data_IF_428738768613
#
_entry.id   IF_428738768613
#
_cell.length_a   1.000
_cell.length_b   1.000
_cell.length_c   1.000
_cell.angle_alpha   90.00
_cell.angle_beta   90.00
_cell.angle_gamma   90.00
#
_symmetry.space_group_name_H-M   'P 1'
#
loop_
_entity.id
_entity.type
_entity.pdbx_description
1 polymer ?
#
# COMPACT_ATOMS: atom_id res chain seq x y z
N UNK A 1 3.18 0.62 18.65
CA UNK A 1 2.98 2.08 18.09
C UNK A 1 2.41 1.96 16.14
N UNK A 2 1.86 1.93 15.80
CA UNK A 2 1.52 2.04 14.43
C UNK A 2 2.59 2.65 13.60
N UNK A 3 2.69 1.86 12.54
CA UNK A 3 3.59 1.75 11.72
C UNK A 3 3.34 3.24 9.97
N UNK A 4 3.80 4.01 9.69
CA UNK A 4 3.44 4.87 8.26
C UNK A 4 4.29 4.60 7.39
N UNK A 5 3.77 3.55 6.59
CA UNK A 5 4.26 3.14 4.87
C UNK A 5 3.77 4.46 4.53
N UNK A 6 4.40 4.95 3.42
CA UNK A 6 4.79 6.17 2.57
C UNK A 6 4.63 6.16 1.44
N UNK A 7 3.75 5.98 0.82
CA UNK A 7 4.02 5.38 -1.01
C UNK A 7 4.39 7.10 -1.96
N UNK A 8 5.48 6.70 -2.95
CA UNK A 8 5.91 7.57 -3.24
C UNK A 8 5.94 7.85 -4.69
N UNK A 9 4.88 7.19 -5.67
CA UNK A 9 4.24 7.02 -6.77
C UNK A 9 4.01 8.19 -7.29
N UNK A 10 3.77 9.41 -6.78
CA UNK A 10 3.33 10.46 -7.52
C UNK A 10 4.37 11.50 -7.63
N UNK A 11 5.62 11.19 -6.48
CA UNK A 11 6.88 11.70 -6.70
C UNK A 11 7.14 11.26 -8.64
N UNK A 12 7.26 10.30 -8.82
CA UNK A 12 7.51 9.69 -9.72
C UNK A 12 6.51 10.03 -10.83
N UNK A 13 5.27 10.12 -10.96
CA UNK A 13 4.44 10.70 -11.32
C UNK A 13 4.45 12.33 -11.89
N UNK A 14 4.89 13.11 -11.34
CA UNK A 14 5.64 14.47 -11.40
C UNK A 14 6.97 14.22 -12.16
N UNK A 15 7.72 13.38 -12.14
CA UNK A 15 8.56 13.35 -12.78
C UNK A 15 8.71 13.01 -14.37
N UNK A 16 7.75 11.94 -14.14
CA UNK A 16 7.10 11.36 -16.08
C UNK A 16 6.47 12.40 -16.79
N UNK A 17 5.91 13.37 -16.20
CA UNK A 17 4.47 14.33 -16.65
C UNK A 17 5.80 15.36 -17.47
N UNK A 18 7.20 15.30 -16.69
CA UNK A 18 8.30 16.92 -17.81
C UNK A 18 8.84 15.81 -18.28
N UNK A 19 9.05 14.76 -18.78
CA UNK A 19 10.27 13.77 -19.13
C UNK A 19 11.15 14.16 -18.92
N UNK A 20 11.84 14.19 -17.29
CA UNK A 20 13.02 14.63 -16.96
C UNK A 20 13.14 13.75 -15.32
N UNK A 21 14.48 13.94 -15.20
CA UNK A 21 15.43 13.16 -14.17
C UNK A 21 14.50 13.34 -12.41
N UNK A 22 14.14 14.34 -12.61
CA UNK A 22 14.20 15.59 -11.15
C UNK A 22 12.36 15.59 -10.93
N UNK A 23 11.64 15.80 -9.99
CA UNK A 23 12.19 14.97 -8.82
C UNK A 23 12.67 13.20 -8.84
N UNK A 24 13.33 12.75 -8.60
CA UNK A 24 14.16 11.80 -8.58
C UNK A 24 13.31 10.85 -7.19
N UNK A 25 12.35 9.22 -7.32
CA UNK A 25 12.24 8.68 -6.32
C UNK A 25 13.28 7.97 -5.23
N UNK A 26 14.33 7.84 -6.11
CA UNK A 26 15.14 7.04 -5.27
C UNK A 26 15.95 8.29 -3.92
N UNK A 27 16.09 9.27 -4.70
CA UNK A 27 16.33 10.54 -3.24
C UNK A 27 15.17 10.24 -2.81
N UNK A 28 14.20 10.33 -2.85
CA UNK A 28 12.89 11.12 -2.19
C UNK A 28 12.34 10.00 -1.18
N UNK A 29 12.58 8.39 -1.51
CA UNK A 29 12.80 7.48 -0.55
C UNK A 29 13.86 7.50 0.32
N UNK A 30 14.84 8.07 0.31
CA UNK A 30 15.73 8.32 1.50
C UNK A 30 15.57 9.23 2.34
N UNK A 31 15.06 10.66 1.49
CA UNK A 31 14.30 11.79 2.55
C UNK A 31 13.26 11.01 3.10
N UNK A 32 12.46 10.50 2.89
CA UNK A 32 10.54 10.15 3.72
C UNK A 32 11.40 8.87 4.56
N UNK A 33 12.36 7.94 4.57
CA UNK A 33 13.03 7.62 5.62
C UNK A 33 13.49 8.05 6.58
N UNK A 34 14.20 8.99 6.29
CA UNK A 34 15.35 9.98 7.31
C UNK A 34 14.12 11.03 8.29
N UNK A 35 12.95 11.19 7.54
CA UNK A 35 11.82 11.87 8.27
C UNK A 35 11.25 11.30 9.41
N UNK A 36 11.05 10.11 9.46
CA UNK A 36 10.42 8.92 10.31
C UNK A 36 9.55 7.63 8.96
N UNK A 37 9.27 7.75 8.33
CA UNK A 37 8.39 6.90 7.59
C UNK A 37 9.13 5.33 7.87
N UNK A 38 8.29 4.55 8.59
CA UNK A 38 8.60 3.32 8.90
C UNK A 38 8.62 2.23 7.72
N UNK A 39 8.59 2.61 6.40
CA UNK A 39 8.10 1.83 5.42
C UNK A 39 7.84 2.89 3.89
N UNK A 40 8.30 2.16 2.75
CA UNK A 40 8.19 2.72 1.43
C UNK A 40 7.72 2.38 0.90
N UNK A 41 6.33 2.47 0.22
CA UNK A 41 5.31 2.16 -1.09
C UNK A 41 5.47 2.35 -2.36
N UNK A 42 5.85 1.09 -3.17
CA UNK A 42 5.82 1.68 -4.56
C UNK A 42 5.04 0.67 -5.22
N UNK A 43 4.09 1.50 -5.91
CA UNK A 43 3.51 0.26 -7.20
C UNK A 43 4.29 0.21 -8.92
N UNK A 44 4.86 -0.94 -9.33
CA UNK A 44 5.66 -1.15 -10.46
C UNK A 44 4.49 -1.71 -11.12
N UNK A 45 3.61 -0.32 -11.67
CA UNK A 45 2.54 -0.65 -12.49
C UNK A 45 2.69 -1.01 -13.97
N UNK A 46 1.75 -2.28 -14.87
CA UNK A 46 1.70 -2.75 -15.72
C UNK A 46 2.41 -1.97 -16.69
N UNK A 47 1.89 -0.56 -16.49
CA UNK A 47 1.60 0.41 -18.11
C UNK A 47 3.09 1.28 -17.16
N UNK A 48 3.52 1.27 -16.06
CA UNK A 48 4.80 1.98 -15.82
C UNK A 48 4.76 3.84 -15.53
N UNK A 49 3.40 4.04 -15.52
CA UNK A 49 2.98 5.06 -15.85
C UNK A 49 3.81 5.82 -14.90
N UNK A 50 4.31 5.81 -13.82
CA UNK A 50 4.84 6.35 -12.57
C UNK A 50 6.37 5.63 -12.32
N UNK A 51 6.46 4.79 -11.40
CA UNK A 51 7.55 3.76 -11.14
C UNK A 51 7.77 2.85 -12.31
N UNK A 52 9.18 3.06 -12.45
CA UNK A 52 10.18 2.55 -13.65
C UNK A 52 10.79 1.10 -12.97
N UNK A 53 11.08 0.02 -13.63
CA UNK A 53 11.72 -0.84 -13.60
C UNK A 53 13.18 -0.37 -12.67
N UNK A 54 13.93 0.48 -12.99
CA UNK A 54 15.08 1.05 -12.89
C UNK A 54 14.67 1.47 -11.21
N UNK A 55 13.85 2.36 -10.84
CA UNK A 55 13.26 2.86 -9.52
C UNK A 55 13.38 2.07 -8.82
N UNK A 56 12.31 0.60 -9.42
CA UNK A 56 11.71 -0.19 -8.27
C UNK A 56 13.57 -1.00 -7.69
N UNK A 57 14.35 -1.22 -8.66
CA UNK A 57 15.60 -1.84 -8.28
C UNK A 57 16.35 -1.48 -7.72
N UNK A 58 16.13 0.34 -7.39
CA UNK A 58 17.32 1.13 -6.87
C UNK A 58 16.62 1.55 -5.42
N UNK A 59 15.48 1.65 -5.37
CA UNK A 59 14.49 1.63 -4.19
C UNK A 59 15.00 0.62 -3.05
N UNK A 60 14.72 -0.69 -3.59
CA UNK A 60 14.63 -2.05 -3.07
C UNK A 60 15.77 -2.57 -2.63
N UNK A 61 17.47 -1.69 -3.00
CA UNK A 61 18.66 -1.90 -2.53
C UNK A 61 18.97 -0.94 -1.65
N UNK A 62 18.30 0.07 -1.10
CA UNK A 62 18.43 0.92 0.08
C UNK A 62 18.62 0.41 1.35
N UNK A 63 20.19 -0.26 1.72
CA UNK A 63 20.25 -0.59 2.63
C UNK A 63 19.33 -0.53 4.27
N UNK A 64 18.88 -0.86 5.01
CA UNK A 64 17.80 -0.54 5.96
C UNK A 64 16.80 0.32 5.62
N UNK A 65 16.08 0.29 4.32
CA UNK A 65 14.37 0.63 4.34
C UNK A 65 13.77 -0.43 3.83
N UNK A 66 12.56 -0.67 4.97
CA UNK A 66 11.93 -1.42 4.29
C UNK A 66 11.03 -0.79 3.17
N UNK A 67 10.56 -1.79 1.94
CA UNK A 67 10.00 -1.32 0.95
C UNK A 67 8.81 -2.35 0.72
N UNK A 68 7.40 -2.31 0.31
CA UNK A 68 6.85 -2.38 0.18
C UNK A 68 6.19 -2.25 -1.44
N UNK A 69 6.67 -3.38 -2.42
CA UNK A 69 6.07 -3.12 -3.88
C UNK A 69 4.89 -3.99 -3.77
N UNK A 70 4.17 -3.19 -4.53
CA UNK A 70 2.86 -3.07 -4.94
C UNK A 70 2.84 -3.47 -6.58
N UNK A 71 2.62 -5.09 -6.74
CA UNK A 71 2.46 -5.46 -8.08
C UNK A 71 1.03 -6.16 -8.26
N UNK A 72 0.79 -6.28 -9.78
CA UNK A 72 -0.39 -6.86 -10.47
C UNK A 72 -0.07 -8.36 -10.43
N UNK A 73 -0.78 -8.98 -10.82
CA UNK A 73 -0.79 -10.42 -11.31
C UNK A 73 -0.01 -11.09 -12.66
N UNK A 74 0.72 -10.02 -13.23
CA UNK A 74 0.82 -10.05 -14.68
C UNK A 74 1.90 -11.04 -14.23
N UNK A 75 2.06 -12.11 -15.07
CA UNK A 75 3.48 -13.11 -15.07
C UNK A 75 4.80 -12.13 -15.14
N UNK A 76 4.46 -11.16 -16.31
CA UNK A 76 5.96 -10.05 -16.50
C UNK A 76 6.03 -9.41 -14.88
N UNK A 77 5.32 -8.55 -14.34
CA UNK A 77 5.46 -8.01 -13.03
C UNK A 77 6.17 -8.79 -11.89
N UNK A 78 5.70 -9.91 -12.01
CA UNK A 78 5.55 -10.78 -11.18
C UNK A 78 7.54 -11.26 -11.11
N UNK A 79 7.49 -11.43 -11.95
CA UNK A 79 8.99 -11.79 -12.83
C UNK A 79 9.81 -11.16 -12.52
N UNK A 80 10.18 -9.69 -12.47
CA UNK A 80 10.38 -8.36 -12.06
C UNK A 80 10.69 -8.47 -10.56
N UNK A 81 9.27 -8.35 -10.22
CA UNK A 81 9.24 -8.22 -8.10
C UNK A 81 10.28 -9.48 -7.64
N UNK A 82 10.35 -10.98 -8.30
CA UNK A 82 11.28 -11.81 -7.74
C UNK A 82 12.47 -11.90 -8.07
N UNK A 83 12.84 -10.64 -9.26
CA UNK A 83 14.22 -10.04 -9.57
C UNK A 83 14.69 -9.29 -8.41
N UNK A 84 13.68 -8.46 -8.62
CA UNK A 84 14.45 -7.01 -7.65
C UNK A 84 13.88 -7.59 -5.94
N UNK A 85 13.76 -8.29 -5.75
CA UNK A 85 14.01 -8.91 -4.14
C UNK A 85 13.27 -7.63 -3.43
N UNK A 86 12.13 -7.83 -3.19
CA UNK A 86 11.66 -6.44 -2.15
C UNK A 86 11.35 -6.97 -0.60
N UNK A 87 11.10 -6.14 0.60
CA UNK A 87 11.14 -6.97 1.76
C UNK A 87 9.88 -7.12 1.83
N UNK A 88 8.75 -6.65 1.13
CA UNK A 88 7.51 -6.74 1.32
C UNK A 88 6.61 -6.89 -0.32
N UNK A 89 5.83 -7.96 -0.60
CA UNK A 89 4.71 -7.55 -1.69
C UNK A 89 3.40 -7.07 -1.59
N UNK A 90 2.86 -6.30 -1.92
CA UNK A 90 1.22 -6.19 -2.19
C UNK A 90 0.86 -6.18 -3.47
N UNK A 91 0.08 -7.60 -3.56
CA UNK A 91 -0.83 -7.51 -4.82
C UNK A 91 -2.20 -7.11 -4.56
N UNK A 92 -2.12 -5.99 -5.55
CA UNK A 92 -3.56 -5.26 -5.65
C UNK A 92 -3.85 -5.51 -7.33
N UNK A 93 -5.29 -5.17 -7.19
CA UNK A 93 -5.78 -5.07 -8.37
C UNK A 93 -5.11 -3.99 -9.46
N UNK A 94 -5.57 -4.18 -11.02
CA UNK A 94 -5.08 -3.31 -11.84
C UNK A 94 -5.54 -3.46 -13.00
N UNK A 95 -6.48 -2.49 -13.50
CA UNK A 95 -7.37 -1.90 -14.44
C UNK A 95 -6.52 -0.91 -15.16
N UNK A 96 -5.97 -1.33 -16.65
CA UNK A 96 -5.35 -0.07 -17.40
C UNK A 96 -6.06 1.81 -17.75
N UNK A 97 -7.26 1.35 -17.67
CA UNK A 97 -8.09 2.19 -17.96
C UNK A 97 -8.64 2.95 -16.47
N UNK A 98 -8.37 2.54 -15.31
CA UNK A 98 -8.59 3.38 -13.98
C UNK A 98 -7.59 3.91 -13.44
N UNK A 99 -7.93 5.30 -13.03
CA UNK A 99 -6.76 6.30 -12.83
C UNK A 99 -6.15 5.83 -11.68
N UNK A 100 -6.99 5.20 -10.63
CA UNK A 100 -6.68 4.60 -9.25
C UNK A 100 -7.22 3.09 -9.40
N UNK A 101 -6.45 2.07 -7.98
CA UNK A 101 -7.20 1.33 -7.99
C UNK A 101 -8.18 1.35 -7.17
N UNK A 102 -9.40 0.98 -7.94
CA UNK A 102 -11.01 0.89 -7.34
C UNK A 102 -11.27 -0.67 -6.63
N UNK A 103 -11.65 -0.35 -5.29
CA UNK A 103 -11.71 -1.83 -4.64
C UNK A 103 -10.42 -2.63 -4.37
N UNK A 104 -10.42 -3.51 -3.64
CA UNK A 104 -9.67 -4.20 -3.73
C UNK A 104 -9.47 -5.86 -4.42
N UNK A 105 -9.01 -6.40 -4.17
CA UNK A 105 -8.95 -8.29 -5.28
C UNK A 105 -10.21 -8.75 -5.15
N UNK A 106 -10.54 -9.30 -6.09
CA UNK A 106 -11.79 -10.50 -6.21
C UNK A 106 -10.80 -11.68 -6.17
N UNK A 107 -10.47 -11.83 -4.94
CA UNK A 107 -9.93 -13.19 -4.05
C UNK A 107 -10.21 -14.58 -5.00
N UNK A 108 -12.04 -14.70 -5.20
CA UNK A 108 -12.32 -15.94 -5.46
C UNK A 108 -12.47 -16.29 -7.17
N UNK A 109 -12.05 -14.85 -8.20
CA UNK A 109 -11.81 -15.51 -9.66
C UNK A 109 -10.31 -15.88 -9.47
N UNK A 110 -9.98 -15.06 -8.55
CA UNK A 110 -7.83 -15.35 -9.04
C UNK A 110 -7.48 -15.96 -7.96
N UNK A 111 -8.02 -16.89 -7.39
CA UNK A 111 -8.03 -18.27 -6.27
C UNK A 111 -6.40 -19.04 -6.30
N UNK A 112 -6.64 -19.25 -7.80
CA UNK A 112 -5.43 -20.40 -8.46
C UNK A 112 -4.46 -19.96 -8.81
N UNK A 113 -4.84 -18.59 -8.74
CA UNK A 113 -3.29 -17.50 -9.78
C UNK A 113 -2.54 -17.17 -8.67
N UNK A 114 -3.20 -16.60 -7.57
CA UNK A 114 -2.70 -16.18 -5.95
C UNK A 114 -1.84 -16.97 -5.61
N UNK A 115 -2.43 -18.34 -5.44
CA UNK A 115 -1.66 -19.52 -4.54
C UNK A 115 -0.63 -19.69 -5.27
N UNK A 116 -0.96 -19.94 -6.26
CA UNK A 116 0.98 -19.58 -7.20
C UNK A 116 1.73 -18.58 -7.07
N UNK A 117 1.50 -17.33 -7.24
CA UNK A 117 2.09 -15.88 -7.08
C UNK A 117 2.64 -16.37 -5.86
N UNK A 118 1.75 -15.99 -4.65
CA UNK A 118 2.46 -16.06 -3.24
C UNK A 118 3.51 -17.27 -2.83
N UNK A 119 2.94 -18.95 -3.20
CA UNK A 119 3.87 -20.06 -2.96
C UNK A 119 5.59 -19.14 -3.64
N UNK A 120 5.88 -18.25 -4.59
CA UNK A 120 6.90 -18.14 -5.42
C UNK A 120 7.52 -17.08 -4.40
N UNK A 121 6.88 -16.44 -4.26
CA UNK A 121 7.06 -14.96 -3.18
C UNK A 121 7.76 -15.60 -1.35
N UNK A 122 6.99 -16.49 -1.06
CA UNK A 122 7.54 -17.38 0.30
C UNK A 122 8.67 -18.46 0.04
N UNK A 123 8.71 -18.77 -0.69
CA UNK A 123 10.37 -19.48 -1.08
C UNK A 123 11.16 -18.73 -1.69
N UNK A 124 11.11 -17.62 -1.67
CA UNK A 124 12.19 -16.28 -1.62
C UNK A 124 12.66 -15.88 -0.25
N UNK A 125 11.62 -16.56 0.82
CA UNK A 125 11.51 -15.38 1.88
C UNK A 125 10.73 -13.58 1.80
N UNK A 126 9.87 -13.77 0.96
CA UNK A 126 9.54 -12.40 0.55
C UNK A 126 7.82 -12.66 1.41
N UNK A 127 7.88 -11.40 2.05
CA UNK A 127 6.48 -11.47 2.51
C UNK A 127 5.38 -10.44 2.17
N UNK A 128 4.29 -11.22 1.98
CA UNK A 128 3.14 -11.28 1.26
C UNK A 128 1.94 -10.68 1.66
N UNK A 129 1.24 -9.56 1.04
CA UNK A 129 0.19 -9.13 1.10
C UNK A 129 -0.79 -8.90 0.21
N UNK A 130 -2.05 -9.21 0.56
CA UNK A 130 -3.25 -8.49 -0.50
C UNK A 130 -3.90 -7.95 -0.09
N UNK A 131 -4.29 -6.38 -1.05
CA UNK A 131 -4.62 -5.28 -0.90
C UNK A 131 -6.58 -6.03 -1.40
N UNK A 132 -7.03 -5.84 -0.59
CA UNK A 132 -8.41 -6.56 -0.07
C UNK A 132 -9.76 -5.75 0.38
N UNK A 133 -10.93 -5.65 0.38
CA UNK A 133 -12.30 -4.94 0.56
C UNK A 133 -12.09 -6.02 1.74
N UNK A 134 -12.78 -4.64 2.36
CA UNK A 134 -13.10 -4.80 4.19
C UNK A 134 -14.31 -6.00 4.00
N UNK A 135 -14.38 -7.42 3.77
CA UNK A 135 -15.04 -8.12 3.50
C UNK A 135 -14.43 -9.37 4.54
N UNK A 136 -15.55 -10.03 5.26
CA UNK A 136 -15.45 -11.34 6.35
C UNK A 136 -14.53 -12.43 5.50
N UNK A 137 -15.17 -12.45 4.41
CA UNK A 137 -15.00 -13.74 3.12
C UNK A 137 -13.67 -13.85 2.72
N UNK A 138 -13.29 -12.42 2.07
CA UNK A 138 -11.75 -11.59 2.10
C UNK A 138 -10.60 -12.02 2.93
N UNK A 139 -10.97 -11.93 4.17
CA UNK A 139 -9.94 -12.52 5.54
C UNK A 139 -9.59 -13.67 5.33
N UNK A 140 -10.75 -14.49 5.51
CA UNK A 140 -10.87 -15.86 5.34
C UNK A 140 -9.81 -16.48 3.99
N UNK A 141 -10.33 -15.85 3.06
CA UNK A 141 -9.70 -15.97 1.99
C UNK A 141 -8.20 -16.24 1.49
N UNK A 142 -7.66 -15.01 2.43
CA UNK A 142 -6.47 -14.43 2.30
C UNK A 142 -5.57 -15.75 3.32
N UNK A 143 -6.56 -16.47 4.27
CA UNK A 143 -5.48 -16.58 5.63
C UNK A 143 -5.27 -18.31 4.89
N UNK A 144 -6.51 -18.91 3.74
CA UNK A 144 -6.08 -20.01 3.09
C UNK A 144 -5.36 -20.19 1.88
N UNK A 145 -4.95 -18.66 1.69
CA UNK A 145 -3.61 -18.42 0.74
C UNK A 145 -2.47 -18.33 1.64
N UNK A 146 -2.37 -18.20 2.42
CA UNK A 146 -1.35 -18.38 3.26
C UNK A 146 0.01 -17.07 3.43
N UNK A 147 -0.96 -15.58 3.35
CA UNK A 147 -0.42 -14.69 3.33
C UNK A 147 -0.06 -14.25 4.66
N UNK A 148 1.04 -13.82 4.75
CA UNK A 148 1.39 -12.79 6.13
C UNK A 148 0.86 -12.05 6.56
N UNK A 149 0.07 -10.93 5.45
CA UNK A 149 -1.03 -9.61 5.89
C UNK A 149 -1.97 -9.59 4.84
N UNK A 150 -2.69 -8.69 5.12
CA UNK A 150 -3.99 -8.14 4.62
C UNK A 150 -3.85 -6.62 4.54
N UNK A 151 -4.08 -6.00 3.47
CA UNK A 151 -4.13 -4.11 2.96
C UNK A 151 -5.80 -4.21 3.09
N UNK A 152 -6.69 -3.88 4.10
CA UNK A 152 -7.49 -3.28 3.83
C UNK A 152 -8.04 -1.69 2.53
N UNK A 153 -8.82 -2.08 1.87
CA UNK A 153 -9.19 -0.84 1.04
C UNK A 153 -9.62 0.35 2.08
N UNK A 154 -9.44 1.01 2.02
CA UNK A 154 -10.26 2.21 2.94
C UNK A 154 -10.84 3.70 1.93
N UNK A 155 -10.80 3.01 0.85
CA UNK A 155 -11.49 4.61 -0.61
C UNK A 155 -12.63 4.84 -0.18
N UNK A 156 -13.86 3.31 -0.36
CA UNK A 156 -14.86 4.39 0.42
C UNK A 156 -15.04 4.93 1.40
N UNK A 157 -14.58 4.67 2.79
CA UNK A 157 -14.21 5.15 3.78
C UNK A 157 -13.84 6.76 4.07
N UNK A 158 -12.66 6.97 3.32
CA UNK A 158 -12.34 8.36 2.97
C UNK A 158 -13.42 8.85 2.04
N UNK A 159 -14.00 8.31 1.22
CA UNK A 159 -14.61 9.19 0.35
C UNK A 159 -16.02 9.31 1.46
N UNK A 160 -16.62 8.94 2.03
CA UNK A 160 -17.70 9.12 2.78
C UNK A 160 -17.35 10.10 3.60
N UNK A 161 -15.80 10.39 3.99
CA UNK A 161 -15.55 11.63 4.91
C UNK A 161 -15.66 13.19 4.83
N UNK A 162 -14.97 13.07 3.14
CA UNK A 162 -15.48 13.76 2.25
C UNK A 162 -16.51 14.52 1.58
N UNK A 163 -17.39 13.33 1.73
CA UNK A 163 -18.54 13.96 1.39
C UNK A 163 -19.94 14.15 2.55
N UNK A 164 -18.97 14.30 3.89
CA UNK A 164 -19.53 14.17 5.23
C UNK A 164 -20.46 13.84 5.41
N UNK A 165 -20.77 12.66 4.84
CA UNK A 165 -21.82 11.38 4.94
C UNK A 165 -21.49 10.55 6.09
N UNK A 166 -22.24 9.76 6.53
CA UNK A 166 -22.48 9.02 7.70
C UNK A 166 -21.44 7.76 7.13
N UNK A 167 -20.56 7.32 8.62
CA UNK A 167 -19.27 6.87 8.45
C UNK A 167 -19.49 5.48 8.77
N UNK A 168 -20.50 4.97 10.14
CA UNK A 168 -20.52 4.43 11.17
C UNK A 168 -20.61 2.86 10.47
N UNK A 169 -21.24 2.66 9.54
CA UNK A 169 -21.17 1.22 8.72
C UNK A 169 -20.19 0.81 8.28
N UNK A 170 -19.15 1.64 7.58
CA UNK A 170 -17.98 1.40 6.64
C UNK A 170 -17.11 1.43 7.74
N UNK A 171 -17.04 2.02 8.76
CA UNK A 171 -15.90 1.81 10.02
C UNK A 171 -16.03 0.67 10.75
N UNK A 172 -17.40 0.31 11.06
CA UNK A 172 -17.53 -1.44 11.94
C UNK A 172 -17.45 -2.01 10.98
N UNK A 173 -17.39 -1.95 9.38
CA UNK A 173 -16.94 -3.00 8.78
C UNK A 173 -15.38 -3.32 8.76
N UNK A 174 -14.68 -1.90 8.59
CA UNK A 174 -13.03 -2.25 8.58
C UNK A 174 -12.93 -2.79 10.03
N UNK A 175 -13.04 -2.49 11.29
CA UNK A 175 -13.28 -2.71 12.58
C UNK A 175 -13.27 -4.63 12.84
N UNK A 176 -14.64 -4.60 12.17
CA UNK A 176 -14.76 -6.22 12.25
C UNK A 176 -14.15 -6.62 11.54
N UNK A 177 -12.96 -6.82 10.04
CA UNK A 177 -12.40 -7.40 9.44
C UNK A 177 -10.80 -7.43 9.85
N UNK A 178 -10.51 -6.09 10.54
CA UNK A 178 -9.55 -5.80 11.13
C UNK A 178 -9.42 -6.74 12.29
N UNK A 179 -10.26 -6.88 13.26
CA UNK A 179 -10.38 -8.10 14.52
C UNK A 179 -9.72 -9.50 14.30
N UNK A 180 -10.93 -9.69 13.12
CA UNK A 180 -10.97 -11.13 12.40
C UNK A 180 -9.49 -11.09 11.86
N UNK A 181 -8.68 -10.62 11.21
CA UNK A 181 -7.34 -11.23 10.31
C UNK A 181 -6.56 -10.61 11.57
N UNK A 182 -6.54 -10.32 12.71
CA UNK A 182 -5.38 -10.49 13.75
C UNK A 182 -5.68 -11.24 14.55
N UNK A 183 -7.05 -11.93 14.49
CA UNK A 183 -7.19 -13.22 15.60
C UNK A 183 -7.07 -14.35 14.59
N UNK A 184 -6.46 -14.28 13.86
CA UNK A 184 -6.40 -15.40 12.97
C UNK A 184 -4.88 -15.68 12.28
N UNK A 185 -3.97 -14.34 13.18
CA UNK A 185 -2.62 -14.70 12.73
C UNK A 185 -2.54 -13.58 11.59
N UNK A 186 -3.13 -12.69 10.69
CA UNK A 186 -2.77 -12.07 9.86
C UNK A 186 -2.60 -10.94 10.66
N UNK A 187 -1.20 -10.12 9.25
CA UNK A 187 -0.89 -8.38 9.79
C UNK A 187 -1.90 -7.63 9.05
N UNK A 188 -2.47 -6.56 10.05
CA UNK A 188 -3.21 -6.17 9.49
C UNK A 188 -3.21 -4.31 9.17
N UNK A 189 -2.65 -4.01 7.75
CA UNK A 189 -2.34 -2.40 7.09
C UNK A 189 -4.27 -2.09 6.61
N UNK A 190 -3.68 -0.91 6.38
CA UNK A 190 -5.11 0.07 5.86
C UNK A 190 -4.48 0.67 4.51
N UNK A 191 -5.13 1.61 3.66
CA UNK A 191 -4.49 2.00 2.85
C UNK A 191 -5.37 2.73 1.85
N UNK A 192 -5.06 3.58 0.92
CA UNK A 192 -6.08 4.43 -0.16
C UNK A 192 -7.11 5.14 0.19
N UNK A 193 -6.92 6.51 -0.12
CA UNK A 193 -7.43 7.53 0.02
C UNK A 193 -7.39 8.47 1.44
N UNK A 194 -6.55 7.79 1.88
CA UNK A 194 -6.42 8.19 3.60
C UNK A 194 -5.93 9.59 3.76
N UNK A 195 -6.08 10.64 4.36
CA UNK A 195 -6.15 11.85 4.83
C UNK A 195 -5.77 11.69 6.19
N UNK A 196 -5.64 13.32 7.20
CA UNK A 196 -5.26 12.98 7.97
C UNK A 196 -6.37 13.11 9.04
N UNK A 197 -7.67 13.37 8.71
CA UNK A 197 -9.10 12.88 9.51
C UNK A 197 -9.36 11.36 9.23
N UNK A 198 -9.54 10.81 8.08
CA UNK A 198 -9.56 9.66 8.20
C UNK A 198 -8.59 8.61 8.95
N UNK A 199 -7.23 8.99 8.56
CA UNK A 199 -6.34 8.41 9.29
C UNK A 199 -6.45 8.39 11.09
N UNK A 200 -6.64 9.42 11.53
CA UNK A 200 -7.02 9.63 12.44
C UNK A 200 -8.00 8.72 13.36
N UNK A 201 -8.82 8.62 12.70
CA UNK A 201 -10.49 8.14 12.96
C UNK A 201 -9.74 6.34 12.90
N UNK A 202 -9.32 6.03 11.78
CA UNK A 202 -8.69 4.51 11.93
C UNK A 202 -8.12 4.13 12.82
N UNK A 203 -6.81 5.47 13.26
CA UNK A 203 -5.83 4.62 14.30
C UNK A 203 -6.23 4.58 15.14
N UNK A 204 -7.89 4.29 15.82
CA UNK A 204 -8.81 3.84 16.80
C UNK A 204 -8.84 2.42 16.51
N UNK A 205 -8.75 1.77 16.10
CA UNK A 205 -8.72 0.22 15.21
C UNK A 205 -7.33 -0.03 15.92
N UNK A 206 -7.05 -0.65 16.77
CA UNK A 206 -5.88 -1.52 17.76
C UNK A 206 -5.16 -2.24 16.84
N UNK A 207 -6.11 -3.22 15.87
CA UNK A 207 -5.26 -4.20 15.23
C UNK A 207 -4.89 -3.71 13.96
N UNK A 208 -5.29 -2.63 13.46
CA UNK A 208 -4.27 -1.62 12.45
C UNK A 208 -3.02 -1.36 12.65
N UNK A 209 -1.95 -1.99 12.30
CA UNK A 209 -0.87 -1.75 12.40
C UNK A 209 0.00 -0.64 11.91
N UNK A 210 -0.22 -0.77 9.95
CA UNK A 210 0.40 0.13 8.90
C UNK A 210 -0.84 0.82 8.57
N UNK A 211 -0.54 1.71 8.24
CA UNK A 211 -1.38 2.99 7.64
C UNK A 211 -0.39 3.34 5.90
N UNK A 212 -0.67 2.65 4.79
CA UNK A 212 0.06 2.91 4.11
C UNK A 212 -0.74 4.21 3.11
N UNK A 213 0.07 5.53 2.93
CA UNK A 213 -0.72 6.67 2.08
C UNK A 213 0.03 7.22 1.41
N UNK A 214 -0.30 7.54 0.33
CA UNK A 214 1.01 8.17 -0.74
C UNK A 214 -0.07 9.67 -1.36
N UNK A 215 -1.31 9.72 -1.73
CA UNK A 215 -1.76 10.63 -2.79
C UNK A 215 -1.67 12.33 -1.91
N UNK A 216 -2.06 11.72 -0.73
CA UNK A 216 -2.17 12.95 0.06
C UNK A 216 -1.19 13.52 0.57
N UNK A 217 -0.34 12.45 1.04
CA UNK A 217 1.05 13.23 1.49
C UNK A 217 1.88 14.12 0.60
N UNK A 218 1.88 13.48 -0.73
CA UNK A 218 2.50 14.01 -1.71
C UNK A 218 2.11 15.61 -2.28
N UNK A 219 0.60 15.47 -2.27
CA UNK A 219 -0.27 16.80 -2.56
C UNK A 219 0.29 17.17 -1.24
N UNK A 220 0.05 17.28 -0.39
CA UNK A 220 -0.29 18.44 0.84
C UNK A 220 1.22 18.68 0.83
N UNK A 221 2.25 17.93 0.72
CA UNK A 221 3.79 18.17 0.61
C UNK A 221 4.19 19.55 -0.02
N UNK A 222 3.12 19.75 -1.15
CA UNK A 222 3.58 20.78 -2.14
C UNK A 222 3.33 22.19 -1.33
N UNK A 223 2.54 22.54 -0.22
CA UNK A 223 2.47 23.46 0.39
C UNK A 223 2.72 23.20 1.47
N UNK A 224 3.22 22.41 2.52
CA UNK A 224 3.65 22.51 3.63
C UNK A 224 4.71 21.71 3.77
N UNK A 225 6.10 21.15 2.76
CA UNK A 225 6.50 19.92 2.74
C UNK A 225 6.32 19.21 3.36
N UNK A 226 7.40 18.17 2.80
CA UNK A 226 7.04 16.65 3.00
C UNK A 226 7.77 15.93 4.08
N UNK A 227 8.80 16.93 4.81
CA UNK A 227 8.93 16.60 5.98
C UNK A 227 7.89 16.77 7.61
N UNK A 228 7.10 18.25 7.18
CA UNK A 228 6.28 18.08 7.85
C UNK A 228 4.51 17.73 8.12
N UNK A 229 4.70 17.12 6.62
CA UNK A 229 3.65 16.02 6.71
C UNK A 229 3.69 14.85 6.95
N UNK A 230 4.99 13.96 7.03
CA UNK A 230 5.23 13.07 7.59
C UNK A 230 5.19 13.38 8.76
N UNK A 231 5.46 14.18 9.65
CA UNK A 231 5.81 14.34 11.15
C UNK A 231 4.22 14.45 11.58
N UNK A 232 3.51 14.95 10.31
CA UNK A 232 1.54 15.00 11.36
C UNK A 232 1.09 13.82 11.22
N UNK A 233 1.38 12.64 10.45
CA UNK A 233 1.03 11.71 10.39
C UNK A 233 1.61 10.76 11.59
N UNK A 234 2.77 10.85 11.88
CA UNK A 234 3.54 10.66 12.88
C UNK A 234 3.02 10.30 14.07
N UNK A 235 2.05 11.66 14.42
CA UNK A 235 1.55 12.06 15.60
C UNK A 235 -0.22 11.72 15.50
N UNK A 236 -0.91 11.42 14.99
CA UNK A 236 -1.71 10.84 14.27
C UNK A 236 -1.85 9.65 15.04
N UNK A 237 -1.01 8.54 14.43
CA UNK A 237 -0.66 7.40 14.13
C UNK A 237 -0.28 6.59 15.77
#
# INVERSE_FOLDING_TARGET
VKRLGVNIDHIATLRNARGEKHPNPFIAAKFVKNQGADSITIHLREDRRHIKDADAKKICSIKNLLVNLEISTKNEIVKNALKIKPNFICIVPENRMEITTEGGLDLKRNLIKLKKIIKKFKKRKIRTSLFINPKIEDIKISKNLDVDCVEIHTGKFSNLIKSKKNIKNEFNRIKRCSILANKIGLEVHAGHGLDYKSTRILSKISEIQEFNIGHFIIGESIFYGLKKVIKNFKKII
#
